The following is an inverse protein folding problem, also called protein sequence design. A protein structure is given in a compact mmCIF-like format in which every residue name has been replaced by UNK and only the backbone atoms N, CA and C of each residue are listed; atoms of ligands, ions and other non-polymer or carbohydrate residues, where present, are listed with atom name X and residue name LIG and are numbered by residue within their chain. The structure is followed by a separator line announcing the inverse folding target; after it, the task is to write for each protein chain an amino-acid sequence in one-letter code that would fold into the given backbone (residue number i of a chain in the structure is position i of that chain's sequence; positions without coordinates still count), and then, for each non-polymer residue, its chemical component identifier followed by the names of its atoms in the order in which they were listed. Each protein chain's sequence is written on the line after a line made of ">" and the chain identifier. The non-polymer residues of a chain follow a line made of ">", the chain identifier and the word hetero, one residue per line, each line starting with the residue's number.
data_IF_980222604574
#
_entry.id   IF_980222604574
#
_cell.length_a   1.000
_cell.length_b   1.000
_cell.length_c   1.000
_cell.angle_alpha   90.00
_cell.angle_beta   90.00
_cell.angle_gamma   90.00
#
_symmetry.space_group_name_H-M   'P 1'
#
loop_
_entity.id
_entity.type
_entity.pdbx_description
1 polymer ?
#
# COMPACT_ATOMS: atom_id res chain seq x y z
N UNK A 1 0.57 -10.30 -5.97
CA UNK A 1 -0.23 -9.63 -6.86
C UNK A 1 0.03 -8.62 -8.23
N UNK A 2 -0.34 -8.94 -8.70
CA UNK A 2 -0.12 -8.20 -10.14
C UNK A 2 -0.95 -6.78 -10.36
N UNK A 3 -1.82 -6.40 -10.09
CA UNK A 3 -2.57 -5.27 -10.02
C UNK A 3 -1.68 -4.26 -10.62
N UNK A 4 -1.82 -3.26 -11.31
CA UNK A 4 -1.19 -1.91 -11.30
C UNK A 4 -1.85 -0.72 -11.40
N UNK A 5 -1.59 0.06 -10.40
CA UNK A 5 -2.50 0.88 -10.39
C UNK A 5 -2.92 2.16 -11.68
N UNK A 6 -2.47 1.92 -12.97
CA UNK A 6 -2.85 2.43 -13.83
C UNK A 6 -3.54 1.80 -14.25
N UNK A 7 -4.30 0.33 -13.85
CA UNK A 7 -5.28 -0.06 -14.94
C UNK A 7 -6.56 0.60 -15.14
N UNK A 8 -7.52 0.80 -16.52
CA UNK A 8 -8.44 0.93 -16.51
C UNK A 8 -10.08 0.78 -15.66
N UNK A 9 -9.68 -0.67 -15.41
CA UNK A 9 -10.47 -1.05 -15.07
C UNK A 9 -10.84 -1.08 -13.66
N UNK A 10 -9.76 -0.09 -12.48
CA UNK A 10 -9.60 0.07 -11.24
C UNK A 10 -10.71 1.22 -11.54
N UNK A 11 -11.44 1.69 -10.45
CA UNK A 11 -12.41 3.31 -10.25
C UNK A 11 -10.96 4.24 -10.14
N UNK A 12 -11.32 5.69 -10.66
CA UNK A 12 -10.71 6.61 -10.88
C UNK A 12 -10.06 7.01 -9.66
N UNK A 13 -10.05 7.08 -8.75
CA UNK A 13 -9.74 7.66 -7.65
C UNK A 13 -8.53 6.15 -6.75
N UNK A 14 -9.06 5.32 -7.31
CA UNK A 14 -8.09 4.41 -6.70
C UNK A 14 -7.03 4.69 -7.91
N UNK A 15 -6.68 4.81 -9.36
CA UNK A 15 -6.31 4.89 -10.28
C UNK A 15 -5.27 6.48 -9.92
N UNK A 16 -5.81 7.10 -9.20
CA UNK A 16 -5.02 8.47 -8.76
C UNK A 16 -4.78 8.30 -7.97
N UNK A 17 -5.11 7.82 -6.69
CA UNK A 17 -4.45 7.98 -5.11
C UNK A 17 -3.85 6.11 -4.37
N UNK A 18 -4.02 5.29 -5.28
CA UNK A 18 -4.69 4.24 -4.79
C UNK A 18 -3.32 3.21 -4.17
N UNK A 19 -2.63 3.82 -4.33
CA UNK A 19 -0.88 3.87 -4.33
C UNK A 19 -0.57 2.70 -2.82
N UNK A 20 -1.40 3.29 -1.77
CA UNK A 20 -1.14 2.73 -0.75
C UNK A 20 -2.34 1.79 -0.21
N UNK A 21 -3.26 1.99 -0.80
CA UNK A 21 -4.21 0.48 -0.29
C UNK A 21 -3.85 -0.42 -1.34
N UNK A 22 -3.85 -0.13 -2.50
CA UNK A 22 -2.94 -1.58 -3.29
C UNK A 22 -1.75 -2.16 -2.04
N UNK A 23 -0.53 -1.46 -1.48
CA UNK A 23 0.15 -1.86 -0.88
C UNK A 23 -0.37 -3.07 0.29
N UNK A 24 -1.26 -2.16 0.79
CA UNK A 24 -2.10 -2.95 2.16
C UNK A 24 -2.76 -4.80 1.39
N UNK A 25 -3.29 -4.59 0.04
CA UNK A 25 -4.08 -5.51 -0.42
C UNK A 25 -2.81 -7.03 -0.64
N UNK A 26 -1.95 -6.19 -1.56
CA UNK A 26 -0.46 -6.93 -1.08
C UNK A 26 0.00 -7.92 -0.18
N UNK A 27 0.04 -6.85 0.96
CA UNK A 27 0.72 -7.64 2.35
C UNK A 27 -0.90 -8.65 2.97
N UNK A 28 -1.97 -8.60 2.83
CA UNK A 28 -3.06 -9.26 3.29
C UNK A 28 -2.75 -10.45 2.04
N UNK A 29 -2.70 -10.59 0.95
CA UNK A 29 -2.64 -11.15 -0.19
C UNK A 29 -1.47 -12.16 0.43
N UNK A 30 -0.35 -12.24 0.71
CA UNK A 30 0.31 -12.43 1.16
C UNK A 30 0.69 -13.22 2.82
N UNK A 31 -0.13 -12.35 3.22
CA UNK A 31 -0.40 -13.20 4.58
C UNK A 31 -1.65 -14.44 4.59
N UNK A 32 -2.73 -14.07 4.13
CA UNK A 32 -3.44 -14.98 3.95
C UNK A 32 -3.43 -15.76 2.88
N UNK A 33 -2.63 -16.20 1.88
CA UNK A 33 -2.53 -16.81 0.66
C UNK A 33 -3.96 -16.81 0.00
N UNK A 34 -4.13 -15.27 -0.54
CA UNK A 34 -5.59 -14.81 -1.39
C UNK A 34 -5.10 -14.31 -2.29
N UNK A 35 -6.13 -14.16 -3.35
CA UNK A 35 -5.45 -13.33 -4.71
C UNK A 35 -6.95 -12.34 -4.26
N UNK A 36 -6.20 -11.60 -5.16
CA UNK A 36 -7.19 -10.50 -4.94
C UNK A 36 -7.24 -10.06 -6.89
N UNK A 37 -8.94 -9.82 -7.23
CA UNK A 37 -8.32 -9.37 -8.48
C UNK A 37 -8.96 -7.93 -8.81
N UNK A 38 -9.29 -7.43 -9.62
CA UNK A 38 -9.56 -6.13 -9.68
C UNK A 38 -11.07 -5.69 -9.72
N UNK A 39 -11.90 -6.31 -9.79
CA UNK A 39 -13.05 -6.23 -8.97
C UNK A 39 -12.60 -6.31 -7.18
N UNK A 40 -12.40 -7.31 -6.68
CA UNK A 40 -12.23 -7.17 -5.62
C UNK A 40 -11.53 -6.22 -4.85
N UNK A 41 -10.58 -5.75 -5.56
CA UNK A 41 -10.04 -4.27 -5.02
C UNK A 41 -10.68 -2.81 -4.73
N UNK A 42 -12.19 -2.87 -5.96
CA UNK A 42 -13.21 -2.40 -6.28
C UNK A 42 -13.84 -2.21 -5.37
N UNK A 43 -14.41 -3.49 -4.77
CA UNK A 43 -15.30 -3.37 -3.95
C UNK A 43 -15.22 -2.91 -2.40
N UNK A 44 -13.41 -3.74 -2.35
CA UNK A 44 -13.03 -3.48 -0.79
C UNK A 44 -12.39 -1.74 -0.64
N UNK A 45 -12.40 -1.47 -1.93
CA UNK A 45 -12.46 0.38 -1.80
C UNK A 45 -13.72 0.78 -1.13
N UNK A 46 -14.27 0.56 -1.87
CA UNK A 46 -16.29 1.03 -1.75
C UNK A 46 -17.11 0.41 -0.11
N UNK A 47 -16.13 -0.75 0.06
CA UNK A 47 -16.17 -0.78 1.53
C UNK A 47 -15.68 -0.32 2.70
N UNK A 48 -14.49 -0.40 2.17
CA UNK A 48 -13.71 0.76 3.33
C UNK A 48 -13.83 2.37 3.41
N UNK A 49 -14.37 2.68 2.35
CA UNK A 49 -15.03 3.88 2.35
C UNK A 49 -15.97 3.83 3.31
N UNK A 50 -17.05 3.31 2.82
CA UNK A 50 -18.50 2.80 3.96
C UNK A 50 -18.27 3.09 4.99
N UNK A 51 -17.33 2.06 5.38
CA UNK A 51 -16.80 1.87 7.04
C UNK A 51 -16.04 3.11 7.46
N UNK A 52 -15.35 4.18 6.93
CA UNK A 52 -14.96 5.37 7.25
C UNK A 52 -13.44 4.37 7.61
N UNK A 53 -12.69 3.76 6.68
CA UNK A 53 -11.20 3.41 6.80
C UNK A 53 -10.07 4.13 5.85
N UNK A 54 -10.97 4.43 5.11
CA UNK A 54 -10.53 5.12 4.15
C UNK A 54 -11.63 6.67 3.10
N UNK A 55 -10.82 7.75 3.19
CA UNK A 55 -11.62 8.54 2.25
C UNK A 55 -12.09 8.07 1.17
N UNK A 56 -12.58 8.99 -0.13
CA UNK A 56 -12.99 8.85 -1.33
C UNK A 56 -11.45 9.28 -2.09
N UNK A 57 -10.20 10.05 -1.98
CA UNK A 57 -9.76 10.48 -2.26
C UNK A 57 -8.51 9.13 -2.05
N UNK A 58 -8.72 8.16 -1.70
CA UNK A 58 -7.77 7.48 -1.35
C UNK A 58 -6.71 7.30 -0.05
N UNK A 59 -7.37 8.23 1.10
CA UNK A 59 -6.59 8.69 2.14
C UNK A 59 -6.88 7.82 3.13
N UNK A 60 -6.15 6.81 3.31
CA UNK A 60 -5.80 5.59 4.61
C UNK A 60 -6.15 6.22 5.90
N UNK A 61 -7.05 5.85 6.62
CA UNK A 61 -7.41 6.68 8.00
C UNK A 61 -6.93 6.08 9.08
N UNK A 62 -7.03 4.37 8.67
CA UNK A 62 -7.03 3.45 9.43
C UNK A 62 -6.54 2.37 9.06
N UNK A 63 -5.06 2.00 8.45
CA UNK A 63 -4.67 0.66 7.99
C UNK A 63 -4.84 -1.08 8.71
N UNK A 64 -4.62 -0.56 10.20
CA UNK A 64 -5.48 -1.53 11.26
C UNK A 64 -6.60 -2.15 10.95
N UNK A 65 -7.69 -1.12 11.16
CA UNK A 65 -8.90 -1.81 10.44
C UNK A 65 -9.18 -2.05 9.17
N UNK A 66 -7.83 -2.52 8.31
CA UNK A 66 -8.68 -2.71 6.98
C UNK A 66 -7.89 -4.41 7.19
N UNK A 67 -6.56 -4.63 7.76
CA UNK A 67 -6.07 -5.09 8.03
C UNK A 67 -6.35 -6.45 9.19
N UNK A 68 -7.20 -5.78 9.89
CA UNK A 68 -8.52 -6.54 11.01
C UNK A 68 -9.36 -7.13 10.30
N UNK A 69 -9.90 -6.45 9.14
CA UNK A 69 -11.15 -6.96 8.13
C UNK A 69 -10.68 -8.52 8.08
N UNK A 70 -9.36 -8.77 7.62
CA UNK A 70 -9.12 -10.04 7.67
C UNK A 70 -8.13 -10.88 8.16
N UNK A 71 -8.61 -10.87 9.31
CA UNK A 71 -8.08 -11.33 10.77
C UNK A 71 -6.47 -11.39 10.75
N UNK A 72 -5.65 -10.05 10.68
CA UNK A 72 -4.65 -9.45 10.79
C UNK A 72 -4.47 -8.42 12.03
N UNK A 73 -4.07 -8.81 13.16
CA UNK A 73 -3.92 -8.07 13.72
C UNK A 73 -2.24 -7.65 14.09
N UNK A 74 -2.66 -5.97 14.08
CA UNK A 74 -0.92 -5.40 13.62
C UNK A 74 -1.60 -3.86 14.21
N UNK A 75 -0.37 -2.95 14.97
CA UNK A 75 0.05 -2.31 14.69
C UNK A 75 0.31 -1.14 14.04
N UNK A 76 0.53 0.20 13.78
CA UNK A 76 1.29 0.91 12.66
C UNK A 76 2.00 1.99 13.22
N UNK A 77 3.30 2.26 12.43
CA UNK A 77 4.04 3.44 13.52
C UNK A 77 4.42 4.09 12.26
N UNK A 78 4.44 5.40 12.15
CA UNK A 78 5.51 6.17 11.19
C UNK A 78 7.21 5.89 11.64
N UNK A 79 7.83 5.72 10.60
CA UNK A 79 9.65 6.07 11.02
C UNK A 79 9.91 6.23 9.91
N UNK A 80 10.97 7.16 10.48
CA UNK A 80 11.99 7.66 9.21
C UNK A 80 12.89 6.65 8.35
N UNK A 81 13.00 7.01 7.51
CA UNK A 81 13.74 6.02 5.83
C UNK A 81 14.21 5.20 6.01
N UNK A 82 15.25 5.66 7.43
CA UNK A 82 16.91 4.59 7.45
C UNK A 82 16.20 3.46 8.39
N UNK A 83 14.80 3.43 8.79
CA UNK A 83 14.80 2.31 9.43
C UNK A 83 14.87 1.13 9.58
N UNK A 84 15.50 0.15 9.94
CA UNK A 84 14.79 -1.37 9.28
C UNK A 84 13.77 -2.33 9.78
N UNK A 85 13.32 -2.87 9.32
CA UNK A 85 12.43 -3.51 9.79
C UNK A 85 13.03 -5.20 10.24
N UNK A 86 12.11 -5.21 11.80
CA UNK A 86 12.59 -6.37 12.66
C UNK A 86 11.43 -7.22 11.57
N UNK A 87 12.14 -8.77 12.29
CA UNK A 87 11.37 -10.01 12.11
C UNK A 87 9.95 -9.84 11.65
N UNK A 88 9.20 -9.18 13.00
CA UNK A 88 7.80 -9.99 12.87
C UNK A 88 7.22 -8.07 12.48
N UNK A 89 7.74 -7.32 11.56
CA UNK A 89 7.69 -6.08 11.11
C UNK A 89 7.44 -6.31 9.63
N UNK A 90 6.80 -5.89 9.01
CA UNK A 90 6.65 -5.25 7.24
C UNK A 90 6.40 -3.59 7.16
N UNK A 91 7.24 -3.25 6.09
CA UNK A 91 6.64 -1.86 5.88
C UNK A 91 6.30 -1.86 4.53
N UNK A 92 5.66 -0.56 4.42
CA UNK A 92 5.41 0.43 3.04
C UNK A 92 5.79 1.83 2.55
N UNK A 93 6.98 1.75 2.36
CA UNK A 93 7.89 2.70 2.34
C UNK A 93 6.60 4.40 1.43
N UNK A 94 6.74 5.49 1.98
CA UNK A 94 6.86 6.34 1.23
C UNK A 94 7.41 7.00 0.74
N UNK A 95 7.77 6.85 -0.92
CA UNK A 95 8.83 8.18 -1.66
C UNK A 95 8.02 9.09 -2.53
N UNK A 96 9.65 9.39 -2.98
CA UNK A 96 8.98 10.86 -3.89
C UNK A 96 9.52 10.59 -4.92
N UNK A 97 8.41 10.76 -5.92
CA UNK A 97 9.09 10.34 -7.65
C UNK A 97 9.84 11.84 -7.84
N UNK A 98 10.99 11.79 -8.51
CA UNK A 98 11.46 13.39 -9.13
C UNK A 98 10.50 14.26 -10.02
N UNK A 99 10.45 15.05 -9.79
CA UNK A 99 9.76 16.48 -10.60
C UNK A 99 8.05 16.08 -11.02
N UNK A 100 8.20 15.20 -9.97
CA UNK A 100 6.09 14.83 -9.67
C UNK A 100 6.17 15.46 -8.37
N UNK A 101 4.80 16.24 -8.28
CA UNK A 101 3.78 16.49 -7.04
C UNK A 101 3.44 15.32 -6.36
N UNK A 102 3.57 15.34 -4.86
CA UNK A 102 2.99 14.37 -4.19
C UNK A 102 4.15 13.55 -3.80
N UNK A 103 3.72 12.16 -3.00
CA UNK A 103 4.25 11.03 -2.88
C UNK A 103 3.45 9.64 -3.07
N UNK A 104 4.34 8.74 -3.75
CA UNK A 104 3.60 7.48 -3.64
C UNK A 104 4.09 6.83 -2.80
N UNK A 105 3.88 5.32 -3.08
CA UNK A 105 3.80 4.08 -1.73
C UNK A 105 4.01 2.94 -2.19
N UNK A 106 4.95 2.02 -1.84
CA UNK A 106 5.69 0.98 -1.82
C UNK A 106 5.50 -0.14 -1.21
N UNK A 107 4.91 -1.16 -1.00
CA UNK A 107 5.71 -2.65 0.31
C UNK A 107 6.97 -3.05 -0.11
N UNK A 108 7.98 -2.83 1.03
CA UNK A 108 9.64 -2.71 0.87
C UNK A 108 9.54 -3.84 1.42
N UNK A 109 10.63 -4.53 1.90
CA UNK A 109 11.41 -4.97 2.94
C UNK A 109 13.09 -5.04 3.24
N UNK A 110 13.48 -3.72 4.25
CA UNK A 110 15.04 -3.59 4.04
C UNK A 110 15.17 -3.12 2.66
N UNK A 111 14.76 -2.08 1.65
CA UNK A 111 15.18 -1.38 0.52
C UNK A 111 14.89 -2.56 -0.54
N UNK A 112 14.65 -3.55 -0.62
CA UNK A 112 14.02 -4.31 -1.28
C UNK A 112 12.32 -4.03 -1.92
N UNK A 113 12.02 -3.67 -3.21
CA UNK A 113 10.68 -3.58 -3.33
C UNK A 113 10.05 -4.82 -3.50
N UNK A 114 9.31 -5.11 -3.00
CA UNK A 114 8.46 -6.34 -2.79
C UNK A 114 7.28 -5.78 -3.99
N UNK A 115 6.39 -4.98 -3.75
CA UNK A 115 5.20 -4.71 -4.85
C UNK A 115 5.64 -2.85 -4.85
N UNK A 116 5.05 -2.92 -6.28
CA UNK A 116 4.80 -0.79 -6.97
C UNK A 116 3.67 -1.49 -7.74
N UNK A 117 2.56 -0.38 -7.76
CA UNK A 117 2.06 -0.36 -8.05
C UNK A 117 1.96 0.44 -9.66
N UNK A 118 3.43 1.20 -9.81
CA UNK A 118 3.67 2.05 -10.93
C UNK A 118 4.57 1.68 -11.99
N UNK A 119 5.51 0.65 -10.77
CA UNK A 119 6.51 -0.30 -11.73
C UNK A 119 8.00 0.75 -12.30
N UNK A 120 8.04 1.77 -10.83
CA UNK A 120 8.53 2.98 -11.09
C UNK A 120 10.03 2.57 -11.82
N UNK A 121 10.33 1.06 -10.54
CA UNK A 121 11.79 0.96 -11.14
C UNK A 121 12.01 -0.08 -12.28
N UNK A 122 11.10 -0.94 -12.58
CA UNK A 122 11.18 -1.23 -14.23
C UNK A 122 10.98 -0.04 -14.95
N UNK A 123 10.49 1.28 -15.16
CA UNK A 123 10.69 2.12 -16.03
C UNK A 123 11.72 3.22 -15.61
N UNK A 124 12.57 3.10 -15.01
CA UNK A 124 13.99 3.42 -15.15
C UNK A 124 13.64 4.94 -14.11
N UNK A 125 12.48 4.77 -13.39
CA UNK A 125 11.77 6.21 -13.19
C UNK A 125 12.84 6.48 -11.75
N UNK A 126 13.36 7.58 -11.62
CA UNK A 126 14.34 7.72 -10.05
C UNK A 126 13.17 8.11 -8.97
N UNK A 127 13.29 7.82 -7.87
CA UNK A 127 12.82 7.94 -7.07
C UNK A 127 13.22 8.06 -5.57
N UNK A 128 13.28 8.72 -4.29
CA UNK A 128 13.82 8.50 -2.78
C UNK A 128 13.10 8.34 -1.58
N UNK A 129 13.40 7.53 -1.25
CA UNK A 129 12.82 7.21 0.02
C UNK A 129 12.19 8.64 0.86
N UNK A 130 10.90 8.66 1.80
CA UNK A 130 11.06 10.00 2.42
C UNK A 130 10.57 9.47 3.81
N UNK A 131 9.60 8.33 4.13
CA UNK A 131 9.40 7.89 5.54
C UNK A 131 8.82 6.20 4.78
N UNK A 132 8.56 5.50 6.21
CA UNK A 132 8.24 4.47 6.11
C UNK A 132 6.80 4.31 7.22
N UNK A 133 6.09 3.82 6.69
CA UNK A 133 4.98 2.58 7.63
C UNK A 133 5.20 1.80 8.01
N UNK A 134 5.61 1.20 9.34
CA UNK A 134 6.10 -0.23 9.76
C UNK A 134 4.66 -0.56 10.60
N UNK A 135 4.84 -1.86 10.21
CA UNK A 135 3.52 -2.47 10.90
C UNK A 135 4.19 -3.58 10.96
N UNK A 136 3.59 -3.37 12.76
CA UNK A 136 4.29 -4.80 13.40
C UNK A 136 2.97 -5.77 13.73
N UNK A 137 3.65 -7.15 13.43
CA UNK A 137 2.35 -8.44 13.08
C UNK A 137 2.19 -8.63 15.23
N UNK A 138 1.08 -9.47 15.54
CA UNK A 138 0.79 -9.82 16.59
C UNK A 138 0.14 -11.36 16.56
#
# INVERSE_FOLDING_TARGET
>A
MNIKQNDPKLKKEIQKFGCYLLCLHYYISKFKTLEFTISDINDNYSRFVNLGYIKNNCFILNPCKIFNHYGINADVRWEYKNYVSKSNEFEVSEVKIDRIAGSHFIATNNSIVLYDSLKLKDRGTPYHTLSKRIFRKH
#
